data_IF_442109188652
#
_entry.id   IF_442109188652
#
_cell.length_a   1.000
_cell.length_b   1.000
_cell.length_c   1.000
_cell.angle_alpha   90.00
_cell.angle_beta   90.00
_cell.angle_gamma   90.00
#
_symmetry.space_group_name_H-M   'P 1'
#
loop_
_entity.id
_entity.type
_entity.pdbx_description
1 polymer ?
#
# COMPACT_ATOMS: atom_id res chain seq x y z
N UNK A 1 -82.44 35.46 45.63
CA UNK A 1 -82.14 36.92 45.88
C UNK A 1 -80.43 37.30 45.55
N UNK A 2 -79.57 37.30 44.17
CA UNK A 2 -79.48 38.66 43.68
C UNK A 2 -78.87 39.63 44.62
N UNK A 3 -77.34 39.42 44.63
CA UNK A 3 -76.67 40.11 43.58
C UNK A 3 -75.03 40.13 43.92
N UNK A 4 -74.08 39.26 43.11
CA UNK A 4 -73.61 39.84 42.12
C UNK A 4 -72.93 41.47 41.77
N UNK A 5 -72.04 41.83 42.56
CA UNK A 5 -71.15 43.29 42.29
C UNK A 5 -69.44 42.62 42.12
N UNK A 6 -68.87 42.43 41.14
CA UNK A 6 -68.35 43.18 40.10
C UNK A 6 -67.46 44.04 39.99
N UNK A 7 -66.13 43.74 39.58
CA UNK A 7 -64.95 44.55 38.97
C UNK A 7 -64.54 45.47 39.59
N UNK A 8 -62.83 45.50 40.13
CA UNK A 8 -62.36 46.75 39.42
C UNK A 8 -60.84 46.35 40.34
N UNK A 9 -59.90 45.79 39.52
CA UNK A 9 -58.60 46.72 39.24
C UNK A 9 -57.56 46.71 40.27
N UNK A 10 -56.29 45.99 40.50
CA UNK A 10 -55.18 45.58 41.31
C UNK A 10 -54.05 44.77 39.99
N UNK A 11 -53.87 46.07 39.37
CA UNK A 11 -52.38 45.62 38.50
C UNK A 11 -51.42 45.23 39.32
N UNK A 12 -51.10 43.88 39.31
CA UNK A 12 -49.58 44.12 41.11
C UNK A 12 -48.59 42.99 39.61
N UNK A 13 -47.73 43.88 39.32
CA UNK A 13 -46.44 43.83 38.53
C UNK A 13 -46.22 42.63 39.31
N UNK A 14 -45.79 41.36 38.43
CA UNK A 14 -44.97 40.18 39.00
C UNK A 14 -43.50 40.54 38.88
N UNK A 15 -42.70 40.71 39.55
CA UNK A 15 -41.48 40.64 39.55
C UNK A 15 -41.58 39.34 39.66
N UNK A 16 -40.93 38.80 38.64
CA UNK A 16 -40.15 37.21 38.53
C UNK A 16 -39.17 37.19 38.74
N UNK A 17 -38.35 37.81 40.20
CA UNK A 17 -37.05 37.80 40.41
C UNK A 17 -36.06 36.28 39.87
N UNK A 18 -35.61 36.31 39.02
CA UNK A 18 -34.70 35.60 37.99
C UNK A 18 -33.37 35.36 38.98
N UNK A 19 -33.76 34.52 39.91
CA UNK A 19 -32.60 33.78 40.58
C UNK A 19 -31.70 33.50 39.69
N UNK A 20 -30.84 34.01 39.05
CA UNK A 20 -29.72 33.43 37.88
C UNK A 20 -29.15 31.76 38.77
N UNK A 21 -29.53 30.91 38.67
CA UNK A 21 -28.40 29.66 38.83
C UNK A 21 -26.99 29.51 37.52
N UNK A 22 -26.21 30.29 38.09
CA UNK A 22 -25.32 30.60 36.97
C UNK A 22 -25.15 28.74 37.35
N UNK A 23 -24.87 28.38 36.21
CA UNK A 23 -24.74 26.84 35.75
C UNK A 23 -23.30 27.15 35.99
N UNK A 24 -22.31 26.61 36.49
CA UNK A 24 -20.63 26.34 36.04
C UNK A 24 -21.01 26.25 34.45
N UNK A 25 -20.38 26.92 33.39
CA UNK A 25 -19.94 26.53 32.22
C UNK A 25 -18.69 25.67 32.32
N UNK A 26 -19.30 24.71 32.08
CA UNK A 26 -17.88 23.57 32.32
C UNK A 26 -17.20 24.20 30.86
N UNK A 27 -16.49 24.50 31.16
CA UNK A 27 -15.15 25.06 29.57
C UNK A 27 -15.17 23.20 29.08
N UNK A 28 -15.86 23.88 28.20
CA UNK A 28 -15.77 21.97 27.12
C UNK A 28 -14.36 22.47 26.92
N UNK A 29 -13.30 21.69 27.44
CA UNK A 29 -12.34 21.36 26.44
C UNK A 29 -12.47 21.12 25.98
N UNK A 30 -11.93 21.59 23.87
CA UNK A 30 -11.58 21.19 22.93
C UNK A 30 -10.99 20.32 22.72
N UNK A 31 -11.78 18.77 22.41
CA UNK A 31 -11.01 18.02 22.50
C UNK A 31 -10.11 17.82 21.58
N UNK A 32 -8.40 17.77 22.06
CA UNK A 32 -7.93 17.92 21.10
C UNK A 32 -7.91 17.16 20.08
N UNK A 33 -6.85 17.50 18.61
CA UNK A 33 -6.86 16.89 17.77
C UNK A 33 -6.55 15.41 17.45
N UNK A 34 -7.93 14.64 16.91
CA UNK A 34 -7.49 13.20 16.86
C UNK A 34 -6.13 12.72 16.11
N UNK A 35 -5.06 12.24 16.61
CA UNK A 35 -4.03 11.31 16.09
C UNK A 35 -4.40 9.84 16.09
N UNK A 36 -4.08 9.27 14.66
CA UNK A 36 -3.80 7.83 14.85
C UNK A 36 -2.54 7.64 13.99
N UNK A 37 -1.94 6.23 14.07
CA UNK A 37 -0.41 6.04 13.86
C UNK A 37 -0.93 4.74 13.13
N UNK A 38 0.07 4.82 11.91
CA UNK A 38 -0.33 3.34 11.37
C UNK A 38 1.32 2.76 11.04
N UNK A 39 1.39 1.58 10.67
CA UNK A 39 2.95 0.93 10.23
C UNK A 39 2.77 0.62 8.64
N UNK A 40 3.29 1.48 8.21
CA UNK A 40 3.18 1.14 7.03
C UNK A 40 4.21 0.20 5.65
N UNK A 41 4.80 -0.32 6.92
CA UNK A 41 5.71 -1.82 6.50
C UNK A 41 4.93 -2.67 6.43
N UNK A 42 3.86 -2.76 7.66
CA UNK A 42 3.07 -3.79 7.91
C UNK A 42 1.79 -3.72 6.88
N UNK A 43 1.18 -2.62 6.82
CA UNK A 43 0.16 -2.42 5.77
C UNK A 43 0.74 -3.05 4.65
N UNK A 44 1.86 -2.63 4.10
CA UNK A 44 2.62 -2.85 3.02
C UNK A 44 2.79 -4.40 2.55
N UNK A 45 2.84 -5.76 3.44
CA UNK A 45 3.39 -6.38 3.76
C UNK A 45 2.07 -8.08 4.18
N UNK A 46 1.33 -6.83 4.97
CA UNK A 46 0.23 -7.70 5.47
C UNK A 46 -1.45 -7.36 4.49
N UNK A 47 -1.38 -6.45 3.58
CA UNK A 47 -2.36 -6.43 2.38
C UNK A 47 -2.64 -7.23 1.28
N UNK A 48 -3.50 -7.46 0.94
CA UNK A 48 -4.17 -8.01 0.14
C UNK A 48 -3.30 -7.53 -1.11
N UNK A 49 -3.33 -6.26 -1.63
CA UNK A 49 -2.38 -5.63 -2.54
C UNK A 49 -0.96 -5.38 -2.64
N UNK A 50 -0.28 -5.46 -1.00
CA UNK A 50 0.41 -5.71 -0.86
C UNK A 50 1.21 -7.65 -1.09
N UNK A 51 0.53 -8.49 -0.89
CA UNK A 51 0.96 -9.38 -1.13
C UNK A 51 0.81 -9.82 -2.45
N UNK A 52 -0.57 -9.39 -3.05
CA UNK A 52 -0.10 -9.44 -4.73
C UNK A 52 1.20 -8.70 -5.67
N UNK A 53 1.36 -7.06 -5.41
CA UNK A 53 2.57 -7.08 -6.19
C UNK A 53 4.13 -7.59 -5.97
N UNK A 54 3.84 -7.99 -4.76
CA UNK A 54 5.06 -9.08 -3.91
C UNK A 54 5.36 -10.06 -4.88
N UNK A 55 3.88 -10.95 -5.07
CA UNK A 55 3.70 -12.37 -5.73
C UNK A 55 4.09 -12.10 -6.76
N UNK A 56 3.95 -10.85 -8.02
CA UNK A 56 3.94 -10.76 -9.22
C UNK A 56 5.49 -10.60 -9.26
N UNK A 57 6.04 -9.61 -8.37
CA UNK A 57 7.59 -9.21 -8.97
C UNK A 57 8.63 -10.46 -8.46
N UNK A 58 8.26 -11.35 -7.64
CA UNK A 58 9.21 -12.74 -7.44
C UNK A 58 8.66 -13.77 -8.66
N UNK A 59 7.28 -13.82 -9.14
CA UNK A 59 7.20 -14.36 -10.60
C UNK A 59 8.05 -13.85 -11.36
N UNK A 60 7.78 -12.74 -11.70
CA UNK A 60 8.80 -12.32 -13.27
C UNK A 60 10.36 -11.97 -12.63
N UNK A 61 10.75 -11.48 -11.60
CA UNK A 61 12.15 -12.15 -11.27
C UNK A 61 12.61 -13.22 -11.47
N UNK A 62 11.81 -14.79 -11.23
CA UNK A 62 12.29 -16.07 -11.30
C UNK A 62 12.01 -16.18 -12.82
N UNK A 63 11.10 -15.27 -13.68
CA UNK A 63 11.35 -16.20 -15.02
C UNK A 63 12.51 -15.19 -16.09
N UNK A 64 12.81 -14.19 -15.53
CA UNK A 64 13.82 -13.77 -15.66
C UNK A 64 15.30 -14.36 -16.03
N UNK A 65 15.36 -14.72 -14.49
CA UNK A 65 16.70 -15.46 -13.67
C UNK A 65 16.34 -16.70 -14.61
N UNK A 66 15.54 -17.63 -14.89
CA UNK A 66 15.07 -19.01 -15.58
C UNK A 66 15.87 -18.55 -17.25
N UNK A 67 15.54 -17.64 -17.84
CA UNK A 67 15.61 -17.00 -18.96
C UNK A 67 17.56 -16.65 -19.56
N UNK A 68 17.95 -16.12 -18.31
CA UNK A 68 19.15 -15.90 -18.15
C UNK A 68 20.11 -16.91 -17.98
N UNK A 69 19.73 -17.40 -16.89
CA UNK A 69 20.26 -19.11 -16.70
C UNK A 69 20.39 -20.25 -17.86
N UNK A 70 19.27 -20.40 -18.97
CA UNK A 70 18.89 -20.85 -20.12
C UNK A 70 20.07 -20.51 -21.50
N UNK A 71 20.09 -19.14 -21.36
CA UNK A 71 21.14 -18.37 -21.82
C UNK A 71 22.79 -18.99 -21.47
N UNK A 72 22.70 -18.86 -20.19
CA UNK A 72 24.60 -19.17 -19.89
C UNK A 72 24.65 -20.85 -20.20
N UNK A 73 23.28 -21.52 -20.05
CA UNK A 73 23.74 -22.46 -20.74
C UNK A 73 23.97 -22.90 -21.82
N UNK A 74 23.17 -22.31 -22.97
CA UNK A 74 23.20 -22.03 -24.40
C UNK A 74 24.70 -22.32 -24.44
N UNK A 75 25.35 -21.04 -23.66
CA UNK A 75 27.38 -20.44 -24.25
C UNK A 75 28.10 -21.81 -23.51
N UNK A 76 27.64 -22.24 -22.58
CA UNK A 76 28.60 -23.07 -21.95
C UNK A 76 28.54 -24.70 -22.74
N UNK A 77 27.61 -24.51 -23.23
CA UNK A 77 27.23 -25.92 -24.26
C UNK A 77 28.34 -25.42 -25.52
N UNK A 78 28.33 -24.45 -26.33
CA UNK A 78 28.76 -24.07 -27.40
C UNK A 78 30.18 -24.10 -26.69
N UNK A 79 31.06 -23.39 -26.28
CA UNK A 79 32.35 -23.54 -25.46
C UNK A 79 32.80 -25.25 -25.39
N UNK A 80 32.20 -25.86 -24.96
CA UNK A 80 31.70 -27.51 -24.34
C UNK A 80 32.56 -28.47 -25.87
N UNK A 81 31.23 -27.43 -26.82
CA UNK A 81 31.33 -28.33 -28.28
C UNK A 81 32.47 -27.70 -29.09
N UNK A 82 32.80 -26.59 -28.48
CA UNK A 82 34.03 -26.24 -29.27
C UNK A 82 35.43 -26.77 -29.08
N UNK A 83 35.52 -27.03 -27.81
CA UNK A 83 36.11 -27.87 -27.04
C UNK A 83 36.69 -28.94 -27.52
N UNK A 84 35.71 -30.15 -26.94
CA UNK A 84 35.81 -31.04 -27.74
C UNK A 84 35.86 -31.69 -29.16
N UNK A 85 35.71 -30.86 -30.35
CA UNK A 85 35.73 -31.21 -31.46
C UNK A 85 37.08 -30.48 -31.78
N UNK A 86 37.57 -29.81 -31.12
CA UNK A 86 39.07 -28.79 -31.61
C UNK A 86 39.67 -29.40 -32.99
N UNK A 87 39.91 -31.15 -32.74
CA UNK A 87 40.68 -31.91 -33.46
C UNK A 87 40.17 -32.30 -34.18
N UNK A 88 38.81 -32.03 -34.98
CA UNK A 88 38.32 -32.83 -35.97
C UNK A 88 37.36 -32.14 -36.55
N UNK A 89 36.87 -30.93 -36.30
CA UNK A 89 35.71 -29.82 -36.97
C UNK A 89 37.18 -28.88 -38.01
N UNK A 90 36.08 -28.75 -39.07
CA UNK A 90 36.84 -27.61 -39.89
C UNK A 90 36.73 -26.37 -39.41
N UNK A 91 37.97 -25.59 -40.13
CA UNK A 91 38.08 -24.08 -39.93
C UNK A 91 36.40 -23.60 -39.85
N UNK A 92 35.81 -23.73 -40.83
CA UNK A 92 34.58 -22.87 -41.08
C UNK A 92 33.65 -23.37 -40.38
N UNK A 93 33.67 -24.73 -39.63
CA UNK A 93 32.71 -25.16 -38.88
C UNK A 93 32.90 -24.72 -37.35
N UNK A 94 34.56 -24.52 -37.01
CA UNK A 94 34.85 -23.97 -35.85
C UNK A 94 34.87 -22.04 -35.45
N UNK A 95 34.64 -21.52 -36.33
CA UNK A 95 34.33 -20.23 -37.34
C UNK A 95 32.79 -19.89 -36.83
N UNK A 96 32.23 -20.90 -36.68
CA UNK A 96 30.45 -20.46 -36.86
C UNK A 96 30.15 -21.06 -35.56
N UNK A 97 30.99 -22.02 -34.78
CA UNK A 97 30.22 -21.75 -33.50
C UNK A 97 30.75 -20.75 -32.77
N UNK A 98 32.51 -20.36 -32.64
CA UNK A 98 32.75 -19.02 -32.31
C UNK A 98 32.07 -18.20 -32.50
N UNK A 99 31.24 -17.67 -33.95
CA UNK A 99 30.62 -16.75 -34.26
C UNK A 99 29.03 -16.59 -33.25
N UNK A 100 28.55 -18.15 -32.98
CA UNK A 100 27.17 -18.08 -32.15
C UNK A 100 27.46 -17.93 -30.44
N UNK A 101 28.82 -17.99 -30.29
CA UNK A 101 29.29 -17.91 -28.69
C UNK A 101 29.08 -16.56 -28.98
N UNK A 102 29.79 -15.71 -29.83
CA UNK A 102 29.89 -14.14 -29.46
C UNK A 102 28.21 -13.63 -29.85
N UNK A 103 27.55 -13.86 -30.48
CA UNK A 103 26.24 -13.30 -30.54
C UNK A 103 25.15 -13.89 -29.41
N UNK A 104 25.94 -15.21 -28.68
CA UNK A 104 24.85 -15.35 -27.45
C UNK A 104 25.72 -14.49 -25.94
N UNK A 105 26.59 -14.17 -26.28
CA UNK A 105 27.20 -13.61 -25.25
C UNK A 105 26.00 -11.70 -25.26
N UNK A 106 25.91 -11.70 -26.48
CA UNK A 106 25.49 -10.34 -27.03
C UNK A 106 23.83 -10.38 -26.18
N UNK A 107 23.56 -11.31 -26.51
CA UNK A 107 22.02 -11.51 -26.58
C UNK A 107 22.18 -12.03 -24.91
N UNK A 108 23.09 -12.21 -23.66
CA UNK A 108 22.83 -12.61 -22.55
C UNK A 108 22.98 -11.35 -22.11
N UNK A 109 23.95 -10.17 -22.34
CA UNK A 109 24.09 -8.51 -21.92
C UNK A 109 22.64 -7.77 -21.92
N UNK A 110 22.00 -8.41 -23.49
CA UNK A 110 20.75 -7.70 -23.40
C UNK A 110 19.82 -7.48 -22.71
N UNK A 111 19.53 -9.23 -22.69
CA UNK A 111 18.55 -9.76 -21.46
C UNK A 111 18.56 -9.62 -20.26
N UNK A 112 20.07 -9.40 -19.87
CA UNK A 112 20.31 -9.18 -18.65
C UNK A 112 19.87 -7.39 -18.46
N UNK A 113 20.15 -6.58 -19.37
CA UNK A 113 19.32 -5.09 -19.86
C UNK A 113 17.99 -5.19 -19.67
N UNK A 114 17.32 -5.94 -20.12
CA UNK A 114 15.67 -6.14 -20.68
C UNK A 114 15.71 -6.46 -19.36
N UNK A 115 15.77 -7.45 -17.90
CA UNK A 115 15.65 -7.56 -17.27
C UNK A 115 15.16 -6.51 -15.86
N UNK A 116 16.52 -5.91 -16.02
CA UNK A 116 17.13 -4.52 -15.26
C UNK A 116 15.94 -3.30 -15.63
N UNK A 117 15.74 -3.30 -16.77
CA UNK A 117 14.67 -2.53 -17.12
C UNK A 117 12.86 -2.83 -16.74
N UNK A 118 12.84 -3.70 -17.36
CA UNK A 118 11.17 -4.03 -16.83
C UNK A 118 10.81 -4.30 -15.29
N UNK A 119 12.12 -4.98 -14.39
CA UNK A 119 11.99 -5.40 -12.76
C UNK A 119 11.75 -3.57 -12.01
N UNK A 120 12.40 -2.87 -12.74
CA UNK A 120 12.66 -0.86 -12.44
C UNK A 120 11.07 -0.31 -12.93
N UNK A 121 10.85 -0.91 -13.95
CA UNK A 121 9.18 -0.48 -14.74
C UNK A 121 8.39 -1.03 -13.90
N UNK A 122 8.30 -2.85 -13.78
CA UNK A 122 7.29 -3.02 -12.70
C UNK A 122 7.12 -2.67 -11.49
N UNK A 123 8.22 -2.09 -10.52
CA UNK A 123 8.47 -1.54 -9.22
C UNK A 123 7.63 -0.38 -9.15
N UNK A 124 7.49 0.64 -10.27
CA UNK A 124 6.98 2.21 -10.60
C UNK A 124 5.24 1.69 -10.85
N UNK A 125 5.26 0.54 -11.16
CA UNK A 125 3.83 0.22 -11.36
C UNK A 125 3.12 -0.11 -10.17
N UNK A 126 4.15 -1.43 -9.57
CA UNK A 126 3.43 -1.51 -8.03
C UNK A 126 3.19 -0.57 -7.60
N UNK A 127 4.28 0.29 -7.22
CA UNK A 127 4.28 1.42 -6.35
C UNK A 127 2.98 2.48 -6.81
N UNK A 128 2.62 3.12 -7.78
CA UNK A 128 1.42 3.60 -8.55
C UNK A 128 0.31 2.50 -8.37
N UNK A 129 0.14 1.53 -8.32
CA UNK A 129 -1.12 0.84 -7.82
C UNK A 129 -1.49 0.59 -6.67
N UNK A 130 -0.28 0.30 -5.41
CA UNK A 130 -0.40 0.76 -3.74
C UNK A 130 -1.14 2.05 -3.63
N UNK A 131 -0.46 2.71 -4.22
CA UNK A 131 -1.17 4.12 -3.82
C UNK A 131 -2.83 4.86 -4.37
N UNK A 132 -2.62 4.05 -5.29
CA UNK A 132 -4.06 4.01 -5.73
C UNK A 132 -5.11 3.02 -4.56
N UNK A 133 -4.49 2.16 -3.85
CA UNK A 133 -5.75 1.41 -2.89
C UNK A 133 -5.22 2.35 -1.54
N UNK A 134 -3.92 2.72 -1.38
CA UNK A 134 -3.41 3.12 0.20
C UNK A 134 -4.74 4.15 0.33
N UNK A 135 -3.88 5.29 -0.76
CA UNK A 135 -4.61 6.84 -0.51
C UNK A 135 -5.77 7.08 -0.16
N UNK A 136 -6.97 6.52 -1.43
CA UNK A 136 -8.71 6.52 -0.76
C UNK A 136 -8.96 5.69 0.71
N UNK A 137 -8.26 4.36 1.05
CA UNK A 137 -8.36 4.20 1.97
C UNK A 137 -7.89 4.72 3.17
N UNK A 138 -6.78 5.62 3.51
CA UNK A 138 -6.55 6.38 4.54
C UNK A 138 -7.40 7.51 4.51
N UNK A 139 -7.72 7.86 3.82
CA UNK A 139 -8.62 9.26 3.41
C UNK A 139 -10.68 8.95 4.26
N UNK A 140 -10.58 7.56 3.80
CA UNK A 140 -12.45 6.63 4.26
C UNK A 140 -11.81 6.11 5.70
N UNK A 141 -10.61 5.83 6.15
CA UNK A 141 -10.34 5.96 7.90
C UNK A 141 -10.75 7.36 8.61
N UNK A 142 -9.52 8.26 7.85
CA UNK A 142 -9.85 9.57 8.56
C UNK A 142 -11.53 10.17 8.56
N UNK A 143 -12.20 9.63 7.46
CA UNK A 143 -13.33 10.53 7.81
C UNK A 143 -14.60 9.66 8.19
N UNK A 144 -14.18 8.19 8.62
CA UNK A 144 -15.11 7.51 9.52
C UNK A 144 -14.61 7.65 10.38
N UNK A 145 -13.89 7.79 10.82
CA UNK A 145 -13.36 7.52 12.65
C UNK A 145 -12.94 8.67 13.06
N UNK A 146 -13.28 10.01 12.15
CA UNK A 146 -12.85 11.24 12.59
C UNK A 146 -11.60 11.28 12.87
N UNK A 147 -10.79 11.39 12.17
CA UNK A 147 -8.90 11.56 12.63
C UNK A 147 -8.88 12.75 11.76
N UNK A 148 -8.07 13.64 12.73
CA UNK A 148 -7.46 14.81 12.00
C UNK A 148 -6.04 14.46 11.58
N UNK A 149 -5.50 13.40 11.94
CA UNK A 149 -4.27 13.36 11.48
C UNK A 149 -3.79 11.68 10.99
N UNK A 150 -3.39 11.26 10.66
CA UNK A 150 -2.56 9.88 10.33
C UNK A 150 -1.83 9.87 10.35
N UNK A 151 -0.36 9.32 10.92
CA UNK A 151 0.87 9.82 10.82
C UNK A 151 1.32 8.11 10.27
N UNK A 152 2.10 8.17 9.36
CA UNK A 152 3.14 6.49 9.26
C UNK A 152 4.25 6.33 9.76
N UNK A 153 4.62 5.35 10.40
CA UNK A 153 5.36 4.84 11.02
C UNK A 153 7.27 5.04 10.19
N UNK A 154 7.10 4.81 8.92
CA UNK A 154 8.19 5.19 8.27
C UNK A 154 8.63 6.53 8.64
N UNK A 155 7.35 7.75 8.49
CA UNK A 155 7.93 9.07 9.03
C UNK A 155 9.29 9.05 9.98
N UNK A 156 9.86 9.96 9.12
CA UNK A 156 11.41 9.87 10.60
C UNK A 156 10.62 10.97 11.59
N UNK A 157 11.46 10.74 12.63
CA UNK A 157 10.61 11.72 13.86
C UNK A 157 9.98 10.70 14.81
N UNK A 158 9.17 9.66 14.43
CA UNK A 158 8.16 8.90 15.71
C UNK A 158 9.08 8.30 16.14
N UNK A 159 9.53 7.87 17.51
CA UNK A 159 10.42 7.30 18.42
C UNK A 159 8.95 6.38 19.51
N UNK A 160 8.25 6.76 19.51
CA UNK A 160 7.27 6.03 20.71
C UNK A 160 5.93 6.60 19.83
N UNK A 161 4.39 5.84 20.22
CA UNK A 161 3.16 6.12 20.57
C UNK A 161 2.88 4.98 21.00
N UNK A 162 1.54 5.53 21.69
CA UNK A 162 0.88 4.37 22.61
C UNK A 162 0.25 3.61 21.18
N UNK A 163 0.14 2.46 21.67
CA UNK A 163 -0.67 0.97 21.28
C UNK A 163 -2.33 1.68 20.96
N UNK A 164 -2.79 2.58 22.09
CA UNK A 164 -4.29 2.92 21.69
C UNK A 164 -4.70 3.96 20.57
N UNK A 165 -3.88 3.92 19.76
CA UNK A 165 -3.71 5.21 18.61
C UNK A 165 -3.41 4.33 17.41
N UNK A 166 -2.81 3.25 17.49
CA UNK A 166 -2.33 2.26 16.33
C UNK A 166 -3.29 2.17 15.82
N UNK A 167 -3.75 2.21 14.66
CA UNK A 167 -4.77 1.75 13.71
C UNK A 167 -4.63 0.79 12.59
N UNK A 168 -3.31 0.42 12.53
CA UNK A 168 -2.55 -0.66 11.69
C UNK A 168 -3.54 -1.82 11.04
N UNK A 169 -3.77 -2.28 12.06
CA UNK A 169 -4.75 -3.43 11.54
C UNK A 169 -6.23 -3.17 10.75
N UNK A 170 -6.91 -2.14 11.52
CA UNK A 170 -7.93 -1.70 10.67
C UNK A 170 -7.73 -1.08 9.65
N UNK A 171 -6.68 -0.04 9.18
CA UNK A 171 -6.04 0.43 8.16
C UNK A 171 -6.06 -0.57 7.18
N UNK A 172 -5.29 -2.14 7.15
CA UNK A 172 -5.16 -3.40 6.46
C UNK A 172 -6.94 -4.03 6.33
N UNK A 173 -7.56 -4.11 7.52
CA UNK A 173 -8.77 -4.62 7.00
C UNK A 173 -9.75 -3.76 5.99
N UNK A 174 -9.69 -2.37 6.14
CA UNK A 174 -10.31 -1.45 4.87
C UNK A 174 -9.32 -1.85 3.85
N UNK A 175 -8.22 -1.55 3.74
CA UNK A 175 -7.67 -1.89 2.52
C UNK A 175 -7.98 -2.97 2.09
N UNK A 176 -8.13 -4.07 2.22
CA UNK A 176 -8.30 -5.63 1.94
C UNK A 176 -9.94 -5.23 1.40
N UNK A 177 -10.94 -4.96 2.24
CA UNK A 177 -11.84 -5.02 2.22
C UNK A 177 -12.30 -3.88 0.68
N UNK A 178 -11.86 -3.22 0.31
CA UNK A 178 -11.55 -2.32 -1.00
C UNK A 178 -10.94 -3.06 -1.88
N UNK A 179 -10.25 -3.87 -1.79
CA UNK A 179 -9.46 -4.36 -2.54
C UNK A 179 -9.85 -5.85 -2.21
N UNK A 180 -10.57 -6.77 -2.78
CA UNK A 180 -10.66 -8.42 -2.23
C UNK A 180 -9.82 -9.10 -3.26
N UNK A 181 -8.60 -10.02 -2.43
CA UNK A 181 -8.04 -10.38 -3.30
C UNK A 181 -8.31 -11.10 -4.16
N UNK A 182 -7.91 -11.78 -5.68
CA UNK A 182 -8.28 -12.45 -6.49
C UNK A 182 -9.08 -13.27 -6.20
N UNK A 183 -10.16 -13.54 -6.40
CA UNK A 183 -10.78 -14.78 -6.71
C UNK A 183 -10.09 -15.69 -7.09
N UNK A 184 -9.56 -16.74 -6.46
CA UNK A 184 -8.86 -17.78 -6.80
C UNK A 184 -10.25 -18.51 -7.37
N UNK A 185 -10.30 -18.34 -9.09
CA UNK A 185 -11.34 -19.27 -9.77
C UNK A 185 -11.41 -20.54 -8.67
N UNK A 186 -11.85 -21.25 -8.42
CA UNK A 186 -12.13 -22.38 -7.94
C UNK A 186 -13.07 -22.75 -8.86
N UNK A 187 -11.78 -23.81 -9.56
CA UNK A 187 -12.13 -24.64 -11.05
C UNK A 187 -13.38 -25.15 -10.55
N UNK A 188 -13.82 -25.45 -11.34
CA UNK A 188 -15.25 -26.16 -11.18
C UNK A 188 -15.53 -26.55 -12.57
#
# INVERSE_FOLDING_TARGET
MKSMNWIVRGLALAIILNVGVALPAHAQLAAGPKIAVINGDRVLMESSIGIQVQQEAQTSATDWDNRIRAKQVEIDTLLAQAEQQQLTLTQEAMARIQSNVEQSQVDLQRLQDDAQRALNRMAEQAQTRINERLVPAVEQLAAEAGYDLILDTRMQGILYFATAIDVTDRYIALVNANNPPPQQESNR
#
